data_IF_305842289024
#
_entry.id   IF_305842289024
#
_cell.length_a   1.000
_cell.length_b   1.000
_cell.length_c   1.000
_cell.angle_alpha   90.00
_cell.angle_beta   90.00
_cell.angle_gamma   90.00
#
_symmetry.space_group_name_H-M   'P 1'
#
loop_
_entity.id
_entity.type
_entity.pdbx_description
1 polymer ?
#
# COMPACT_ATOMS: atom_id res chain seq x y z
N UNK A 1 -16.85 -0.87 -49.17
CA UNK A 1 -16.13 0.56 -48.46
C UNK A 1 -16.44 1.82 -49.51
N UNK A 2 -17.32 2.39 -49.89
CA UNK A 2 -17.06 3.36 -50.44
C UNK A 2 -16.03 4.34 -50.09
N UNK A 3 -15.01 4.37 -50.68
CA UNK A 3 -14.44 5.68 -50.55
C UNK A 3 -15.07 7.06 -51.44
N UNK A 4 -15.69 7.62 -50.60
CA UNK A 4 -16.08 8.67 -50.43
C UNK A 4 -14.68 9.94 -50.59
N UNK A 5 -14.30 10.26 -51.77
CA UNK A 5 -12.89 11.03 -52.03
C UNK A 5 -13.93 12.81 -51.62
N UNK A 6 -13.67 12.71 -50.34
CA UNK A 6 -13.71 14.24 -50.42
C UNK A 6 -12.56 15.75 -50.88
N UNK A 7 -12.98 16.01 -51.91
CA UNK A 7 -12.06 16.85 -52.79
C UNK A 7 -11.46 18.46 -51.67
N UNK A 8 -10.48 18.98 -51.93
CA UNK A 8 -10.04 19.81 -51.00
C UNK A 8 -11.26 21.31 -51.46
N UNK A 9 -11.58 21.73 -50.47
CA UNK A 9 -12.29 23.24 -50.30
C UNK A 9 -11.88 24.43 -50.20
N UNK A 10 -11.68 25.65 -50.82
CA UNK A 10 -11.56 26.76 -50.87
C UNK A 10 -11.46 27.39 -49.86
N UNK A 11 -10.55 27.87 -48.97
CA UNK A 11 -10.50 28.21 -47.64
C UNK A 11 -10.15 27.33 -46.56
N UNK A 12 -10.18 26.07 -46.69
CA UNK A 12 -9.35 24.41 -45.61
C UNK A 12 -8.59 25.19 -45.51
N UNK A 13 -7.82 24.21 -44.20
CA UNK A 13 -6.50 24.25 -43.83
C UNK A 13 -5.65 23.91 -44.76
N UNK A 14 -4.20 24.39 -44.82
CA UNK A 14 -3.54 23.59 -45.74
C UNK A 14 -2.77 22.75 -46.18
N UNK A 15 -2.81 22.06 -44.86
CA UNK A 15 -2.03 20.96 -44.23
C UNK A 15 -2.89 19.74 -44.33
N UNK A 16 -4.22 19.68 -43.50
CA UNK A 16 -4.68 18.68 -42.94
C UNK A 16 -6.28 18.73 -43.64
N UNK A 17 -6.40 20.20 -44.77
CA UNK A 17 -7.93 19.87 -45.29
C UNK A 17 -9.17 20.12 -44.59
N UNK A 18 -8.99 20.38 -43.01
CA UNK A 18 -10.40 20.77 -42.43
C UNK A 18 -10.73 22.37 -42.64
N UNK A 19 -11.98 22.60 -42.15
CA UNK A 19 -12.44 24.04 -41.88
C UNK A 19 -12.60 24.16 -40.68
N UNK A 20 -12.06 25.35 -39.93
CA UNK A 20 -12.39 26.04 -38.67
C UNK A 20 -10.95 26.48 -38.63
N UNK A 21 -9.58 25.86 -39.05
CA UNK A 21 -8.79 26.86 -38.28
C UNK A 21 -7.58 27.16 -39.74
N UNK A 22 -6.09 27.90 -39.31
CA UNK A 22 -5.17 28.22 -40.02
C UNK A 22 -4.55 26.63 -40.25
N UNK A 23 -3.79 26.75 -41.22
CA UNK A 23 -2.24 25.98 -41.02
C UNK A 23 -1.65 26.07 -39.94
N UNK A 24 -1.61 27.64 -39.42
CA UNK A 24 -0.31 27.56 -38.11
C UNK A 24 -0.88 27.01 -37.00
N UNK A 25 -2.26 26.73 -36.57
CA UNK A 25 -3.24 26.02 -35.61
C UNK A 25 -3.83 25.19 -35.63
N UNK A 26 -2.99 24.12 -37.13
CA UNK A 26 -2.94 22.96 -37.26
C UNK A 26 -3.02 21.63 -36.23
N UNK A 27 -3.55 21.20 -35.41
CA UNK A 27 -3.36 20.09 -34.69
C UNK A 27 -2.71 18.66 -35.23
N UNK A 28 -3.10 18.73 -36.74
CA UNK A 28 -2.49 17.31 -37.08
C UNK A 28 -0.83 17.79 -37.43
N UNK A 29 0.21 16.60 -37.58
CA UNK A 29 1.29 16.47 -37.86
C UNK A 29 1.96 17.68 -39.08
N UNK A 30 2.65 18.67 -39.13
CA UNK A 30 3.10 19.62 -40.41
C UNK A 30 3.35 18.14 -41.71
N UNK A 31 2.10 18.17 -42.43
CA UNK A 31 3.07 17.62 -43.93
C UNK A 31 3.34 18.27 -45.10
N UNK A 32 4.64 17.35 -45.82
CA UNK A 32 5.58 18.07 -46.57
C UNK A 32 5.33 18.46 -47.45
N UNK A 33 4.22 17.83 -47.74
CA UNK A 33 3.07 18.52 -49.57
C UNK A 33 1.93 18.14 -48.39
N UNK A 34 1.37 19.57 -48.32
CA UNK A 34 -0.24 19.63 -47.65
C UNK A 34 -1.15 19.11 -48.46
N UNK A 35 -1.95 18.92 -47.84
CA UNK A 35 -3.44 18.64 -48.38
C UNK A 35 -4.09 19.04 -49.61
N UNK A 36 -4.16 20.78 -49.60
CA UNK A 36 -4.14 21.53 -50.45
C UNK A 36 -3.79 21.02 -51.69
N UNK A 37 -2.58 20.08 -52.14
CA UNK A 37 -1.92 19.85 -53.39
C UNK A 37 -1.85 18.53 -53.57
N UNK A 38 -2.09 17.30 -52.63
CA UNK A 38 -2.09 16.57 -52.47
C UNK A 38 -3.87 15.86 -52.61
N UNK A 39 -4.55 16.39 -52.11
CA UNK A 39 -5.84 16.28 -52.06
C UNK A 39 -6.49 14.88 -51.54
N UNK A 40 -5.50 13.81 -50.61
CA UNK A 40 -5.62 13.22 -50.07
C UNK A 40 -5.72 12.91 -48.24
N UNK A 41 -6.37 11.89 -47.86
CA UNK A 41 -6.42 11.68 -46.38
C UNK A 41 -7.10 13.58 -45.79
N UNK A 42 -8.15 13.99 -46.26
CA UNK A 42 -8.58 15.31 -45.66
C UNK A 42 -8.94 14.82 -44.07
N UNK A 43 -9.20 15.52 -43.36
CA UNK A 43 -9.55 15.86 -41.83
C UNK A 43 -10.81 16.15 -41.89
N UNK A 44 -11.71 15.93 -40.99
CA UNK A 44 -13.10 16.02 -40.79
C UNK A 44 -12.74 17.47 -40.10
N UNK A 45 -13.69 18.35 -40.02
CA UNK A 45 -14.15 20.00 -39.87
C UNK A 45 -14.44 19.94 -38.54
N UNK A 46 -13.54 20.79 -38.09
CA UNK A 46 -13.67 20.95 -36.50
C UNK A 46 -15.34 21.50 -36.22
N UNK A 47 -15.72 21.06 -35.01
CA UNK A 47 -16.92 21.43 -34.22
C UNK A 47 -16.59 22.70 -34.67
N UNK A 48 -17.80 23.71 -34.31
CA UNK A 48 -18.00 25.55 -33.78
C UNK A 48 -18.48 25.45 -32.68
N UNK A 49 -17.56 25.62 -31.95
CA UNK A 49 -17.61 25.64 -30.15
C UNK A 49 -18.57 27.22 -29.75
N UNK A 50 -19.89 26.90 -28.81
CA UNK A 50 -20.51 28.51 -28.79
C UNK A 50 -19.35 29.14 -28.49
N UNK A 51 -19.68 30.46 -27.97
CA UNK A 51 -19.04 31.92 -26.93
C UNK A 51 -20.16 31.22 -25.66
N UNK A 52 -19.20 30.53 -25.26
CA UNK A 52 -20.02 29.92 -23.68
C UNK A 52 -19.31 31.24 -22.71
N UNK A 53 -19.98 32.31 -22.16
CA UNK A 53 -19.86 33.32 -21.25
C UNK A 53 -20.47 32.62 -20.12
N UNK A 54 -19.15 31.67 -19.45
CA UNK A 54 -19.50 31.09 -17.87
C UNK A 54 -18.95 31.98 -17.22
N UNK A 55 -19.27 31.90 -15.99
CA UNK A 55 -18.73 32.80 -14.65
C UNK A 55 -17.85 31.89 -13.97
N UNK A 56 -16.63 32.65 -13.24
CA UNK A 56 -15.37 32.04 -13.02
C UNK A 56 -15.08 30.59 -12.25
N UNK A 57 -16.24 30.29 -11.80
CA UNK A 57 -15.91 29.16 -10.54
C UNK A 57 -16.77 27.77 -11.39
N UNK A 58 -17.17 28.48 -12.79
CA UNK A 58 -17.73 27.33 -13.76
C UNK A 58 -16.45 27.17 -14.66
N UNK A 59 -15.64 28.01 -15.17
CA UNK A 59 -14.69 27.60 -16.30
C UNK A 59 -13.23 27.09 -15.14
N UNK A 60 -13.38 26.93 -13.89
CA UNK A 60 -12.19 26.39 -12.65
C UNK A 60 -12.76 24.96 -12.11
N UNK A 61 -13.49 24.25 -12.50
CA UNK A 61 -13.53 22.84 -12.21
C UNK A 61 -12.36 21.97 -11.58
N UNK A 62 -10.74 22.34 -10.75
CA UNK A 62 -10.26 21.25 -10.54
C UNK A 62 -11.08 20.85 -9.83
N UNK A 63 -11.22 19.31 -10.32
CA UNK A 63 -11.53 18.03 -9.87
C UNK A 63 -10.76 17.32 -9.17
N UNK A 64 -10.72 17.46 -7.55
CA UNK A 64 -9.92 17.00 -6.85
C UNK A 64 -10.35 15.62 -6.66
N UNK A 65 -9.60 14.32 -6.64
CA UNK A 65 -9.98 12.59 -6.84
C UNK A 65 -10.71 13.27 -5.62
N UNK A 66 -12.13 12.22 -5.94
CA UNK A 66 -12.79 12.55 -4.81
C UNK A 66 -12.69 10.92 -4.20
N UNK A 67 -11.97 10.63 -4.47
CA UNK A 67 -11.87 8.89 -3.66
C UNK A 67 -11.40 8.62 -2.70
N UNK A 68 -10.66 9.56 -2.01
CA UNK A 68 -9.92 9.85 -0.84
C UNK A 68 -10.49 10.75 0.34
N UNK A 69 -11.49 10.42 1.28
CA UNK A 69 -12.21 10.98 2.36
C UNK A 69 -11.27 11.75 2.86
N UNK A 70 -10.83 13.00 3.02
CA UNK A 70 -9.93 13.70 4.10
C UNK A 70 -10.22 13.22 5.69
N UNK A 71 -9.15 13.20 6.49
CA UNK A 71 -8.50 12.81 7.70
C UNK A 71 -9.74 13.00 8.75
N UNK A 72 -10.29 14.45 9.02
CA UNK A 72 -11.63 14.85 9.30
C UNK A 72 -12.53 14.59 9.50
N UNK A 73 -12.83 13.63 8.07
CA UNK A 73 -14.02 12.88 7.57
C UNK A 73 -14.15 11.52 8.06
N UNK A 74 -13.37 10.99 8.60
CA UNK A 74 -13.36 9.55 8.88
C UNK A 74 -14.42 8.89 10.03
N UNK A 75 -13.98 10.60 11.00
CA UNK A 75 -15.85 10.13 11.78
C UNK A 75 -15.55 11.63 12.61
N UNK A 76 -17.63 11.52 12.44
CA UNK A 76 -17.83 13.02 12.98
C UNK A 76 -18.34 13.34 14.05
N UNK A 77 -17.85 12.40 14.99
CA UNK A 77 -18.42 12.43 16.31
C UNK A 77 -17.61 13.28 16.85
N UNK A 78 -18.06 13.95 17.83
CA UNK A 78 -17.40 15.16 18.80
C UNK A 78 -16.29 14.81 19.65
N UNK A 79 -16.45 13.61 19.72
CA UNK A 79 -15.47 12.42 20.64
C UNK A 79 -14.23 12.31 19.55
N UNK A 80 -14.11 12.77 18.17
CA UNK A 80 -12.98 11.78 17.26
C UNK A 80 -11.64 12.19 17.83
N UNK A 81 -10.52 11.71 17.57
CA UNK A 81 -9.31 12.66 17.78
C UNK A 81 -9.26 13.80 17.24
N UNK A 82 -8.53 14.85 17.76
CA UNK A 82 -8.54 16.22 17.24
C UNK A 82 -7.11 16.20 15.93
N UNK A 83 -7.84 16.70 15.07
CA UNK A 83 -7.37 17.11 13.57
C UNK A 83 -6.77 18.19 13.69
N UNK A 84 -5.29 18.30 13.74
CA UNK A 84 -4.25 19.83 13.67
C UNK A 84 -4.49 20.25 11.84
N UNK A 85 -5.57 21.36 11.46
CA UNK A 85 -5.37 21.74 10.43
C UNK A 85 -3.79 22.08 9.67
N UNK A 86 -3.60 23.34 10.40
CA UNK A 86 -2.32 23.47 10.08
C UNK A 86 -1.00 22.36 9.62
N UNK A 87 -0.30 22.14 10.36
CA UNK A 87 -0.21 20.67 9.94
C UNK A 87 -0.94 19.28 9.38
N UNK A 88 -2.02 19.17 9.02
CA UNK A 88 -2.71 18.72 8.76
C UNK A 88 -2.14 17.18 8.92
N UNK A 89 -2.39 16.50 10.17
CA UNK A 89 -2.08 15.46 11.18
C UNK A 89 -3.26 15.29 12.17
N UNK A 90 -3.14 14.14 12.40
CA UNK A 90 -4.35 12.99 12.96
C UNK A 90 -3.33 12.28 14.06
N UNK A 91 -3.31 12.10 15.07
CA UNK A 91 -2.45 11.57 15.81
C UNK A 91 -3.19 9.93 16.16
N UNK A 92 -4.48 9.82 16.67
CA UNK A 92 -4.76 8.69 17.62
C UNK A 92 -6.24 8.23 16.19
N UNK A 93 -6.19 7.12 16.45
CA UNK A 93 -7.21 6.53 15.50
C UNK A 93 -8.82 6.90 15.93
N UNK A 94 -9.36 7.70 14.99
CA UNK A 94 -10.30 8.14 14.26
C UNK A 94 -11.65 6.54 14.63
N UNK A 95 -11.48 5.45 14.79
CA UNK A 95 -12.47 4.36 14.99
C UNK A 95 -11.79 3.81 16.48
N UNK A 96 -11.56 4.58 16.81
CA UNK A 96 -11.53 3.80 18.44
C UNK A 96 -12.03 3.43 19.05
N UNK A 97 -12.93 2.45 19.64
CA UNK A 97 -14.14 1.81 20.41
C UNK A 97 -15.45 1.40 19.48
N UNK A 98 -15.22 2.28 18.15
CA UNK A 98 -16.67 2.06 17.34
C UNK A 98 -17.00 1.27 16.49
N UNK A 99 -17.73 0.20 17.10
CA UNK A 99 -18.37 -1.20 16.36
C UNK A 99 -18.58 -1.28 14.77
N UNK A 100 -17.93 -2.42 14.11
CA UNK A 100 -18.23 -2.62 12.63
C UNK A 100 -17.23 -2.18 11.87
N UNK A 101 -16.42 -0.77 12.40
CA UNK A 101 -15.39 -0.04 11.33
C UNK A 101 -14.08 -0.56 11.38
N UNK A 102 -13.92 -1.66 11.45
CA UNK A 102 -12.65 -2.32 11.40
C UNK A 102 -11.79 -2.27 9.76
N UNK A 103 -12.76 -2.35 9.24
CA UNK A 103 -12.43 -2.14 7.81
C UNK A 103 -11.90 -1.15 7.20
N UNK A 104 -12.65 0.17 7.91
CA UNK A 104 -12.31 1.42 7.59
C UNK A 104 -10.40 1.79 8.27
N UNK A 105 -10.84 1.29 9.09
CA UNK A 105 -9.17 1.18 10.51
C UNK A 105 -7.95 0.42 9.79
N UNK A 106 -8.50 -0.54 8.72
CA UNK A 106 -7.44 -0.80 8.04
C UNK A 106 -6.66 0.35 7.23
N UNK A 107 -7.91 1.02 6.70
CA UNK A 107 -7.22 2.55 5.86
C UNK A 107 -6.60 3.30 6.90
N UNK A 108 -6.95 3.32 7.65
CA UNK A 108 -5.88 4.43 8.87
C UNK A 108 -6.65 4.50 9.74
N UNK A 109 -5.43 3.96 10.69
CA UNK A 109 -5.36 3.73 12.17
C UNK A 109 -4.24 5.30 13.08
N UNK A 110 -4.89 6.13 12.11
CA UNK A 110 -3.95 7.04 13.02
C UNK A 110 -2.66 7.43 12.69
N UNK A 111 -1.75 8.55 12.51
CA UNK A 111 -0.48 8.44 12.50
C UNK A 111 0.86 7.89 13.56
N UNK A 112 0.36 8.06 14.84
CA UNK A 112 0.92 7.33 15.60
C UNK A 112 1.21 5.90 15.46
N UNK A 113 0.32 5.24 14.67
CA UNK A 113 0.40 3.62 14.44
C UNK A 113 1.91 3.75 13.66
N UNK A 114 1.39 4.40 12.63
CA UNK A 114 2.37 4.69 11.18
C UNK A 114 3.77 5.27 11.89
N UNK A 115 4.18 6.07 12.60
CA UNK A 115 5.10 6.60 13.07
C UNK A 115 6.16 5.61 13.37
N UNK A 116 5.51 4.47 14.48
CA UNK A 116 6.37 3.37 14.86
C UNK A 116 6.41 2.27 14.87
N UNK A 117 5.92 2.12 13.32
CA UNK A 117 5.84 0.72 12.41
C UNK A 117 6.86 0.83 11.88
N UNK A 118 7.83 -0.40 11.24
CA UNK A 118 8.59 -0.92 10.13
C UNK A 118 9.89 -0.27 10.77
N UNK A 119 10.92 0.03 9.95
CA UNK A 119 12.33 0.21 10.27
C UNK A 119 12.51 1.34 11.56
N UNK A 120 11.87 1.96 11.57
CA UNK A 120 11.91 2.89 12.69
C UNK A 120 12.07 2.03 14.23
N UNK A 121 11.27 0.96 14.39
CA UNK A 121 11.78 0.22 15.37
C UNK A 121 13.33 -0.41 15.33
N UNK A 122 13.77 -0.80 14.89
CA UNK A 122 15.27 -1.73 14.06
C UNK A 122 16.54 -0.01 14.43
N UNK A 123 15.99 1.35 14.11
CA UNK A 123 16.55 2.21 14.17
C UNK A 123 17.26 2.55 15.69
N UNK A 124 15.58 2.60 16.25
CA UNK A 124 15.50 2.58 17.92
C UNK A 124 16.34 1.59 18.59
N UNK A 125 16.51 0.20 18.27
CA UNK A 125 16.95 -0.50 18.73
C UNK A 125 18.52 -0.46 18.83
N UNK A 126 18.85 -0.01 17.46
CA UNK A 126 20.35 0.13 17.15
C UNK A 126 21.01 1.34 17.76
N UNK A 127 20.21 2.42 18.08
CA UNK A 127 20.51 3.60 19.17
C UNK A 127 20.50 3.24 20.57
N UNK A 128 19.61 2.30 21.30
CA UNK A 128 19.71 1.53 22.22
C UNK A 128 20.69 0.89 22.70
N UNK A 129 21.18 -0.11 21.77
CA UNK A 129 22.24 -0.75 21.43
C UNK A 129 23.59 0.08 21.38
N UNK A 130 23.49 1.26 21.01
CA UNK A 130 24.96 2.04 21.05
C UNK A 130 24.75 2.48 22.62
N UNK A 131 24.04 3.48 23.19
CA UNK A 131 24.07 3.99 24.51
C UNK A 131 24.34 2.44 25.40
N UNK A 132 24.22 1.24 25.74
CA UNK A 132 24.29 0.35 26.35
C UNK A 132 25.69 -0.48 25.81
N UNK A 133 26.41 -0.40 24.56
CA UNK A 133 27.56 -0.25 24.12
C UNK A 133 28.40 0.23 24.62
N UNK A 134 28.48 2.00 24.83
CA UNK A 134 28.72 3.13 25.23
C UNK A 134 29.02 3.08 26.62
N UNK A 135 28.20 2.81 27.51
CA UNK A 135 27.68 2.28 29.27
C UNK A 135 28.96 1.24 29.77
N UNK A 136 29.00 0.68 28.50
CA UNK A 136 30.21 -0.99 28.89
C UNK A 136 31.83 -0.69 28.10
N UNK A 137 31.74 0.80 27.98
CA UNK A 137 33.20 1.45 27.63
C UNK A 137 33.47 0.99 26.13
N UNK A 138 32.77 0.81 25.17
CA UNK A 138 32.65 0.05 24.03
C UNK A 138 32.11 1.53 23.20
N UNK A 139 33.19 2.42 22.46
CA UNK A 139 32.89 3.50 22.01
C UNK A 139 32.19 3.63 20.40
N UNK A 140 30.99 3.49 20.45
CA UNK A 140 30.54 3.06 18.72
C UNK A 140 29.11 4.34 18.98
N UNK A 141 29.22 4.33 17.49
CA UNK A 141 27.48 5.57 17.44
C UNK A 141 26.88 5.22 16.32
N UNK A 142 25.90 5.07 16.25
CA UNK A 142 24.44 4.34 15.52
C UNK A 142 24.32 5.60 14.63
N UNK A 143 24.86 6.82 14.44
CA UNK A 143 24.52 8.01 13.38
C UNK A 143 26.54 8.21 12.81
N UNK A 144 27.15 7.97 13.80
CA UNK A 144 28.82 8.26 12.98
C UNK A 144 29.54 6.63 12.32
N UNK A 145 28.87 5.86 12.93
CA UNK A 145 29.40 4.42 12.93
C UNK A 145 28.56 3.33 12.27
N UNK A 146 27.41 3.82 11.27
CA UNK A 146 26.02 2.66 11.63
C UNK A 146 26.60 1.48 10.85
N UNK A 147 27.46 0.76 10.04
CA UNK A 147 27.81 -0.49 9.37
C UNK A 147 28.82 -1.27 10.67
N UNK A 148 29.47 -0.30 11.36
CA UNK A 148 30.00 -0.99 12.54
C UNK A 148 29.23 -1.20 13.47
N UNK A 149 28.25 -0.43 13.86
CA UNK A 149 27.37 -0.71 15.01
C UNK A 149 26.44 -2.43 14.78
N UNK A 150 26.26 -2.43 13.22
CA UNK A 150 25.19 -3.00 12.52
C UNK A 150 25.86 -4.32 12.49
N UNK A 151 27.08 -4.49 12.30
CA UNK A 151 27.94 -5.32 12.33
C UNK A 151 27.87 -6.23 13.66
N UNK A 152 28.14 -5.51 15.00
CA UNK A 152 28.52 -5.54 16.48
C UNK A 152 27.09 -6.35 16.99
N UNK A 153 26.12 -5.43 16.60
CA UNK A 153 24.44 -6.28 17.18
C UNK A 153 24.25 -7.61 16.14
N UNK A 154 24.43 -7.27 15.10
CA UNK A 154 24.30 -9.10 14.68
C UNK A 154 25.03 -10.62 15.25
N UNK A 155 26.75 -9.54 15.90
CA UNK A 155 27.30 -10.63 16.32
C UNK A 155 26.69 -10.58 17.65
N UNK A 156 25.87 -9.90 18.17
CA UNK A 156 25.66 -9.61 19.42
C UNK A 156 24.22 -10.41 19.81
N UNK A 157 23.87 -10.78 19.02
CA UNK A 157 22.44 -11.10 18.54
C UNK A 157 22.39 -12.61 18.38
N UNK A 158 23.60 -13.21 17.75
CA UNK A 158 24.08 -14.55 17.89
C UNK A 158 24.63 -15.07 18.91
N UNK A 159 25.58 -14.23 19.40
CA UNK A 159 25.97 -14.92 21.05
C UNK A 159 25.26 -15.00 22.02
N UNK A 160 23.82 -13.71 22.01
CA UNK A 160 23.22 -14.09 23.07
C UNK A 160 21.96 -15.00 23.16
N UNK A 161 22.01 -15.52 21.53
CA UNK A 161 20.64 -16.48 21.23
C UNK A 161 21.67 -17.93 21.80
N UNK A 162 23.17 -18.39 21.19
CA UNK A 162 24.15 -19.15 22.03
C UNK A 162 24.03 -19.24 23.48
N UNK A 163 24.03 -18.37 24.35
CA UNK A 163 24.04 -17.97 25.99
C UNK A 163 22.57 -18.32 26.66
N UNK A 164 21.71 -18.25 25.56
CA UNK A 164 20.23 -18.10 25.93
C UNK A 164 19.61 -19.94 25.63
N UNK A 165 20.31 -20.49 24.92
CA UNK A 165 20.31 -21.67 24.30
C UNK A 165 21.02 -22.61 25.57
N UNK A 166 22.33 -22.11 25.49
CA UNK A 166 23.39 -22.35 26.88
C UNK A 166 21.94 -22.91 28.75
N UNK A 167 21.92 -21.71 28.73
CA UNK A 167 20.87 -21.70 29.79
C UNK A 167 20.09 -22.49 29.77
N UNK A 168 19.25 -22.42 28.61
CA UNK A 168 18.18 -23.97 28.56
C UNK A 168 18.53 -25.42 29.16
N UNK A 169 20.10 -25.20 28.05
CA UNK A 169 20.32 -26.95 28.29
C UNK A 169 20.52 -27.25 29.93
N UNK A 170 21.37 -26.06 30.35
CA UNK A 170 22.14 -26.35 32.12
C UNK A 170 20.80 -26.05 33.12
N UNK A 171 19.81 -25.44 32.73
CA UNK A 171 18.20 -25.44 33.32
C UNK A 171 17.73 -27.12 32.93
N UNK A 172 17.57 -27.57 32.10
CA UNK A 172 17.13 -28.81 31.71
C UNK A 172 17.77 -30.24 32.44
N UNK A 173 19.32 -30.01 32.06
CA UNK A 173 20.11 -30.74 33.11
C UNK A 173 19.82 -30.97 34.72
N UNK A 174 20.06 -29.62 35.45
CA UNK A 174 19.21 -29.73 36.41
C UNK A 174 18.12 -30.29 37.46
N UNK A 175 16.86 -29.93 36.20
CA UNK A 175 15.57 -29.88 36.84
C UNK A 175 14.92 -31.05 35.87
N UNK A 176 15.23 -31.81 34.73
CA UNK A 176 15.17 -32.83 34.41
C UNK A 176 13.54 -32.89 33.37
N UNK A 177 13.73 -31.73 33.35
CA UNK A 177 12.32 -31.11 32.75
C UNK A 177 12.10 -31.57 30.61
N UNK A 178 13.13 -32.66 30.41
CA UNK A 178 12.92 -32.81 29.11
C UNK A 178 11.69 -33.81 28.38
N UNK A 179 11.10 -34.80 29.39
CA UNK A 179 9.65 -35.00 29.01
C UNK A 179 8.45 -33.93 29.43
N UNK A 180 8.63 -32.52 29.57
CA UNK A 180 7.49 -31.60 29.57
C UNK A 180 7.88 -30.39 28.60
N UNK A 181 8.59 -30.46 27.88
CA UNK A 181 8.97 -29.95 26.68
C UNK A 181 8.13 -29.79 25.51
N UNK A 182 8.06 -31.29 25.23
CA UNK A 182 7.17 -31.76 24.07
C UNK A 182 5.86 -31.24 24.48
N UNK A 183 4.66 -30.62 24.32
CA UNK A 183 3.27 -30.64 23.85
C UNK A 183 2.70 -32.00 23.40
N UNK A 184 2.24 -32.66 24.52
CA UNK A 184 1.18 -33.75 23.93
C UNK A 184 0.07 -33.59 22.94
N UNK A 185 0.17 -34.44 21.50
CA UNK A 185 -0.40 -34.52 20.77
C UNK A 185 -1.99 -33.52 20.86
N UNK A 186 -2.48 -32.51 20.26
CA UNK A 186 -3.71 -31.78 20.69
C UNK A 186 -4.98 -32.77 21.38
N UNK A 187 -5.09 -33.62 20.58
CA UNK A 187 -6.07 -34.75 20.79
C UNK A 187 -5.99 -35.42 22.29
N UNK A 188 -4.84 -35.38 22.88
CA UNK A 188 -4.62 -35.94 24.41
C UNK A 188 -4.61 -34.71 24.79
N UNK A 189 -4.47 -33.44 24.66
CA UNK A 189 -4.59 -32.09 25.19
C UNK A 189 -5.92 -31.90 25.60
N UNK A 190 -7.06 -31.69 24.72
CA UNK A 190 -8.39 -31.60 24.68
C UNK A 190 -9.41 -33.16 25.26
N UNK A 191 -9.29 -33.41 25.91
CA UNK A 191 -10.11 -35.01 26.90
C UNK A 191 -11.35 -35.26 25.65
N UNK A 192 -11.92 -34.08 25.02
CA UNK A 192 -13.08 -34.06 24.67
C UNK A 192 -13.11 -33.36 23.05
N UNK A 193 -13.19 -34.03 22.23
CA UNK A 193 -13.26 -33.37 20.86
C UNK A 193 -14.62 -34.23 20.20
N UNK A 194 -15.54 -33.29 19.72
CA UNK A 194 -16.72 -33.63 18.98
C UNK A 194 -15.86 -34.22 17.10
N UNK A 195 -14.82 -34.61 17.38
CA UNK A 195 -14.28 -34.44 15.96
C UNK A 195 -14.74 -35.95 15.48
N UNK A 196 -16.05 -35.78 14.66
CA UNK A 196 -16.60 -37.14 14.07
C UNK A 196 -16.01 -36.74 12.45
N UNK A 197 -16.25 -37.85 11.50
CA UNK A 197 -16.01 -38.07 9.91
C UNK A 197 -17.26 -38.48 9.49
N UNK A 198 -18.08 -37.77 8.56
CA UNK A 198 -19.32 -38.42 7.91
C UNK A 198 -19.14 -38.68 6.78
N UNK A 199 -19.16 -39.93 6.03
CA UNK A 199 -18.97 -40.57 4.91
C UNK A 199 -19.96 -40.95 4.34
N UNK A 200 -20.61 -40.87 2.92
CA UNK A 200 -21.52 -41.12 2.17
C UNK A 200 -21.57 -42.62 1.85
N UNK A 201 -22.94 -43.25 1.67
CA UNK A 201 -23.26 -44.96 1.52
C UNK A 201 -22.22 -45.33 0.69
N UNK A 202 -21.32 -44.44 -0.55
CA UNK A 202 -20.18 -44.72 -1.10
C UNK A 202 -18.75 -44.93 -0.47
N UNK A 203 -18.81 -44.42 0.58
CA UNK A 203 -17.48 -44.38 1.19
C UNK A 203 -16.65 -43.12 0.61
N UNK A 204 -17.47 -42.25 0.28
CA UNK A 204 -16.63 -40.58 -0.04
C UNK A 204 -16.74 -40.05 1.12
N UNK A 205 -15.72 -39.14 1.42
CA UNK A 205 -15.74 -38.21 2.75
C UNK A 205 -16.84 -37.18 2.49
N UNK A 206 -17.32 -36.81 3.20
CA UNK A 206 -18.19 -35.66 3.81
C UNK A 206 -17.73 -34.50 4.46
N UNK A 207 -17.48 -35.03 5.56
CA UNK A 207 -17.22 -33.82 6.75
C UNK A 207 -16.14 -34.40 7.35
N UNK A 208 -15.27 -33.59 7.86
CA UNK A 208 -13.94 -33.92 8.58
C UNK A 208 -12.55 -34.26 7.73
N UNK A 209 -11.36 -33.72 8.51
CA UNK A 209 -10.06 -33.99 7.86
C UNK A 209 -9.87 -35.38 7.27
N UNK A 210 -9.49 -35.88 5.99
CA UNK A 210 -9.07 -37.31 5.21
C UNK A 210 -7.97 -37.66 5.81
N UNK A 211 -8.60 -39.04 6.30
CA UNK A 211 -7.39 -39.46 7.01
C UNK A 211 -6.59 -40.23 5.95
N UNK A 212 -5.35 -40.08 5.48
CA UNK A 212 -4.41 -40.92 4.90
C UNK A 212 -3.84 -42.27 5.41
N UNK A 213 -4.69 -42.94 5.44
CA UNK A 213 -4.21 -44.63 5.84
C UNK A 213 -2.90 -44.80 5.31
N UNK A 214 -1.86 -44.80 5.79
CA UNK A 214 -0.33 -45.21 4.96
C UNK A 214 -0.31 -46.96 5.98
#
# INVERSE_FOLDING_TARGET
MLHIKFPFRKGACENCGAMGHKKKMCLERPRSIGAKYTEKDIAPDDHVLPNLSLGYDSKLQNLRIREDPAKYLLNLNEDDPYYDPKSRSMRENPFLGVKGKEVEATKFAGENFIRYTGEVIQANQAQIFAWAARSKGIDVNATAEPTKLEVLQRNFDKERAEVIETAKKGLIEKYGCEEHLEAPAKELLLAQTEQYVEYNRKGKLIKGPEEILL
#
